data_IF_983281345573
#
_entry.id   IF_983281345573
#
_cell.length_a   1.000
_cell.length_b   1.000
_cell.length_c   1.000
_cell.angle_alpha   90.00
_cell.angle_beta   90.00
_cell.angle_gamma   90.00
#
_symmetry.space_group_name_H-M   'P 1'
#
loop_
_entity.id
_entity.type
_entity.pdbx_description
1 polymer ?
#
# COMPACT_ATOMS: atom_id res chain seq x y z
N UNK A 1 -18.34 -6.36 -13.04
CA UNK A 1 -18.41 -7.44 -13.11
C UNK A 1 -17.33 -8.38 -12.95
N UNK A 2 -15.82 -7.94 -13.32
CA UNK A 2 -14.38 -8.60 -12.66
C UNK A 2 -14.12 -8.49 -11.90
N UNK A 3 -14.22 -7.56 -11.03
CA UNK A 3 -13.66 -7.34 -9.52
C UNK A 3 -14.76 -8.61 -8.73
N UNK A 4 -16.12 -8.60 -8.72
CA UNK A 4 -16.81 -10.10 -8.00
C UNK A 4 -16.38 -11.28 -8.38
N UNK A 5 -15.76 -11.78 -9.29
CA UNK A 5 -15.70 -12.47 -10.11
C UNK A 5 -13.91 -13.08 -9.17
N UNK A 6 -12.78 -12.07 -8.87
CA UNK A 6 -11.67 -12.49 -8.46
C UNK A 6 -11.69 -12.18 -6.87
N UNK A 7 -12.84 -11.68 -6.05
CA UNK A 7 -13.27 -11.41 -5.07
C UNK A 7 -13.82 -13.02 -4.49
N UNK A 8 -14.12 -13.86 -5.21
CA UNK A 8 -14.86 -14.96 -4.98
C UNK A 8 -13.43 -16.00 -4.87
N UNK A 9 -11.90 -15.86 -5.65
CA UNK A 9 -11.29 -16.94 -5.78
C UNK A 9 -10.61 -17.14 -4.32
N UNK A 10 -9.80 -18.48 -4.18
CA UNK A 10 -9.47 -18.42 -2.37
C UNK A 10 -8.66 -17.63 -2.19
N UNK A 11 -8.39 -17.62 -1.14
CA UNK A 11 -6.92 -16.43 -0.68
C UNK A 11 -5.97 -17.31 -1.40
N UNK A 12 -5.09 -18.55 -1.66
CA UNK A 12 -4.06 -18.94 -2.13
C UNK A 12 -4.00 -18.44 -3.26
N UNK A 13 -4.74 -18.52 -4.32
CA UNK A 13 -4.92 -18.14 -5.28
C UNK A 13 -4.14 -16.56 -5.58
N UNK A 14 -5.16 -15.75 -4.56
CA UNK A 14 -4.70 -14.39 -4.60
C UNK A 14 -3.46 -14.09 -4.57
N UNK A 15 -2.71 -14.96 -3.38
CA UNK A 15 -1.65 -14.74 -2.65
C UNK A 15 -0.66 -14.82 -4.10
N UNK A 16 -0.62 -16.35 -4.35
CA UNK A 16 0.01 -16.80 -5.76
C UNK A 16 0.03 -15.17 -6.31
N UNK A 17 -1.24 -15.08 -6.92
CA UNK A 17 -1.11 -13.75 -8.15
C UNK A 17 -0.37 -13.21 -7.74
N UNK A 18 -0.15 -12.75 -6.47
CA UNK A 18 0.42 -11.09 -5.83
C UNK A 18 2.02 -12.18 -6.00
N UNK A 19 2.09 -12.75 -5.65
CA UNK A 19 4.02 -13.48 -5.35
C UNK A 19 4.27 -13.18 -7.36
N UNK A 20 3.63 -13.90 -8.04
CA UNK A 20 3.62 -13.59 -9.70
C UNK A 20 4.04 -12.23 -10.07
N UNK A 21 2.74 -11.20 -9.24
CA UNK A 21 3.35 -9.95 -10.11
C UNK A 21 4.50 -9.30 -9.60
N UNK A 22 4.92 -9.60 -7.93
CA UNK A 22 5.73 -9.34 -7.30
C UNK A 22 7.24 -9.45 -8.29
N UNK A 23 6.99 -10.89 -8.58
CA UNK A 23 8.58 -11.40 -9.13
C UNK A 23 8.44 -10.49 -10.90
N UNK A 24 7.21 -10.96 -11.68
CA UNK A 24 7.20 -9.98 -12.53
C UNK A 24 7.88 -8.35 -12.78
N UNK A 25 7.42 -7.77 -11.11
CA UNK A 25 8.23 -6.27 -11.59
C UNK A 25 9.24 -6.19 -10.33
N UNK A 26 9.85 -7.05 -9.91
CA UNK A 26 10.97 -7.05 -9.08
C UNK A 26 12.00 -8.06 -9.39
N UNK A 27 12.09 -9.11 -9.67
CA UNK A 27 12.63 -9.90 -10.06
C UNK A 27 13.51 -10.02 -11.89
N UNK A 28 12.51 -9.41 -12.47
CA UNK A 28 13.29 -8.47 -13.86
C UNK A 28 14.19 -7.47 -13.42
N UNK A 29 14.28 -7.02 -12.52
CA UNK A 29 15.42 -5.84 -11.94
C UNK A 29 16.82 -6.81 -11.88
N UNK A 30 16.81 -8.14 -11.74
CA UNK A 30 17.80 -9.02 -11.98
C UNK A 30 18.36 -9.52 -13.14
N UNK A 31 17.73 -8.93 -14.32
CA UNK A 31 17.41 -9.43 -15.49
C UNK A 31 18.14 -8.04 -16.18
N UNK A 32 18.51 -7.26 -15.57
CA UNK A 32 19.23 -5.65 -15.97
C UNK A 32 20.86 -6.53 -16.38
N UNK A 33 20.83 -7.12 -15.64
CA UNK A 33 22.66 -8.08 -16.20
C UNK A 33 23.04 -8.62 -17.31
N UNK A 34 21.79 -9.29 -17.79
CA UNK A 34 22.05 -10.55 -18.68
C UNK A 34 21.46 -9.67 -20.36
N UNK A 35 20.37 -8.76 -20.39
CA UNK A 35 19.75 -8.44 -21.71
C UNK A 35 20.09 -6.55 -21.78
N UNK A 36 19.63 -6.02 -22.31
CA UNK A 36 19.75 -4.69 -22.99
C UNK A 36 18.42 -3.65 -22.18
N UNK A 37 18.92 -2.36 -21.52
CA UNK A 37 18.39 -2.03 -20.75
C UNK A 37 16.81 -1.47 -21.52
N UNK A 38 16.86 -1.17 -22.78
CA UNK A 38 16.05 -0.87 -23.40
C UNK A 38 14.83 -2.32 -23.17
N UNK A 39 15.25 -3.09 -23.76
CA UNK A 39 14.42 -4.36 -23.65
C UNK A 39 13.76 -4.67 -22.34
N UNK A 40 14.17 -4.56 -21.25
CA UNK A 40 13.88 -4.44 -19.93
C UNK A 40 12.78 -3.19 -19.33
N UNK A 41 13.30 -2.24 -20.36
CA UNK A 41 12.12 -1.03 -19.91
C UNK A 41 11.00 -1.15 -20.71
N UNK A 42 10.94 -1.76 -21.50
CA UNK A 42 9.53 -2.17 -22.57
C UNK A 42 9.07 -3.23 -21.95
N UNK A 43 9.86 -3.92 -21.69
CA UNK A 43 8.93 -5.53 -21.14
C UNK A 43 8.09 -4.53 -19.79
N UNK A 44 9.13 -3.22 -18.64
CA UNK A 44 8.01 -3.15 -17.40
C UNK A 44 7.17 -2.22 -17.53
N UNK A 45 7.59 -1.32 -19.01
CA UNK A 45 6.38 -0.68 -19.60
C UNK A 45 5.21 -1.60 -19.97
N UNK A 46 5.29 -2.32 -20.54
CA UNK A 46 3.84 -3.76 -20.97
C UNK A 46 3.26 -3.91 -19.64
N UNK A 47 4.07 -4.70 -18.59
CA UNK A 47 3.58 -4.92 -17.45
C UNK A 47 2.96 -4.07 -16.61
N UNK A 48 3.75 -2.78 -16.67
CA UNK A 48 3.38 -1.73 -15.51
C UNK A 48 1.32 -1.38 -16.28
N UNK A 49 1.69 -0.87 -17.50
CA UNK A 49 0.42 -0.38 -18.61
C UNK A 49 -0.23 -1.83 -18.38
N UNK A 50 -0.46 -3.38 -18.15
CA UNK A 50 -1.06 -4.21 -18.11
C UNK A 50 -1.93 -4.41 -16.51
N UNK A 51 -0.75 -3.71 -16.13
CA UNK A 51 -1.11 -3.65 -14.38
C UNK A 51 -2.28 -2.14 -14.07
N UNK A 52 -1.61 -1.31 -14.83
CA UNK A 52 -2.39 0.06 -14.08
C UNK A 52 -4.26 -0.20 -14.93
N UNK A 53 -4.22 -0.85 -16.39
CA UNK A 53 -5.61 -0.90 -17.23
C UNK A 53 -6.06 -2.12 -16.36
N UNK A 54 -5.77 -3.12 -15.93
CA UNK A 54 -6.63 -3.88 -14.66
C UNK A 54 -6.61 -3.72 -13.54
N UNK A 55 -5.84 -2.11 -12.95
CA UNK A 55 -6.43 -1.74 -12.13
C UNK A 55 -7.38 -0.41 -12.12
N UNK A 56 -7.47 0.06 -13.23
CA UNK A 56 -8.11 0.70 -13.76
C UNK A 56 -9.94 0.14 -14.16
N UNK A 57 -9.76 -1.56 -14.04
CA UNK A 57 -10.97 -2.21 -14.33
C UNK A 57 -11.60 -2.37 -12.81
N UNK A 58 -10.54 -2.87 -12.16
CA UNK A 58 -11.09 -3.48 -10.93
C UNK A 58 -11.38 -1.89 -9.33
N UNK A 59 -10.59 -1.38 -9.36
CA UNK A 59 -10.61 -0.29 -8.52
C UNK A 59 -11.68 0.60 -8.67
N UNK A 60 -12.38 1.35 -7.45
CA UNK A 60 -13.23 2.05 -7.60
C UNK A 60 -12.62 3.85 -8.43
N UNK A 61 -13.33 4.56 -9.38
CA UNK A 61 -12.78 5.65 -9.93
C UNK A 61 -11.84 6.99 -9.13
N UNK A 62 -12.52 6.90 -8.02
CA UNK A 62 -12.02 7.79 -6.92
C UNK A 62 -10.41 7.11 -6.31
N UNK A 63 -10.74 5.96 -5.86
CA UNK A 63 -9.17 5.11 -5.27
C UNK A 63 -8.21 5.12 -6.49
N UNK A 64 -8.57 4.71 -7.80
CA UNK A 64 -7.75 5.01 -9.25
C UNK A 64 -7.43 6.52 -9.38
N UNK A 65 -8.21 7.54 -9.22
CA UNK A 65 -7.73 8.92 -9.43
C UNK A 65 -6.01 9.16 -8.15
N UNK A 66 -7.02 9.28 -7.00
CA UNK A 66 -5.80 8.94 -5.53
C UNK A 66 -4.85 8.23 -6.00
N UNK A 67 -4.50 6.60 -6.60
CA UNK A 67 -3.24 6.23 -7.06
C UNK A 67 -2.32 7.02 -7.99
N UNK A 68 -3.17 7.27 -9.05
CA UNK A 68 -2.32 8.02 -9.87
C UNK A 68 -2.07 9.76 -9.84
N UNK A 69 -2.90 10.03 -8.56
CA UNK A 69 -2.61 11.41 -8.30
C UNK A 69 -1.25 11.11 -6.96
N UNK A 70 -0.80 10.50 -6.53
CA UNK A 70 0.26 10.07 -5.69
C UNK A 70 1.05 9.67 -6.27
N UNK A 71 0.92 8.73 -7.05
CA UNK A 71 2.09 7.93 -8.17
C UNK A 71 2.97 9.30 -8.81
N UNK A 72 1.93 10.70 -8.92
CA UNK A 72 2.54 11.47 -10.34
C UNK A 72 3.34 12.57 -8.99
N UNK A 73 2.59 12.45 -8.42
CA UNK A 73 3.38 14.10 -7.37
C UNK A 73 4.62 12.95 -6.70
N UNK A 74 5.04 11.92 -6.22
CA UNK A 74 6.21 10.85 -6.28
C UNK A 74 6.72 10.65 -7.62
N UNK A 75 6.45 10.75 -8.38
CA UNK A 75 6.94 10.45 -9.70
C UNK A 75 7.48 11.95 -9.91
N UNK A 76 7.04 13.16 -9.69
CA UNK A 76 7.99 14.92 -9.98
C UNK A 76 8.65 14.84 -9.29
N UNK A 77 8.46 14.81 -7.55
CA UNK A 77 9.75 14.88 -6.97
C UNK A 77 10.84 14.02 -6.75
N UNK A 78 10.50 12.55 -6.57
CA UNK A 78 11.68 11.44 -7.40
C UNK A 78 12.13 12.11 -8.51
N UNK A 79 12.09 13.02 -10.08
CA UNK A 79 12.75 13.59 -11.26
C UNK A 79 13.36 14.68 -10.36
N UNK A 80 13.05 15.47 -9.58
CA UNK A 80 13.52 16.98 -8.91
C UNK A 80 15.26 16.18 -8.28
N UNK A 81 15.09 14.95 -7.23
CA UNK A 81 16.26 14.23 -7.29
C UNK A 81 17.12 13.95 -8.23
N UNK A 82 16.84 12.95 -8.81
CA UNK A 82 16.94 12.12 -10.04
C UNK A 82 17.74 13.33 -11.19
N UNK A 83 17.64 14.26 -11.57
CA UNK A 83 17.46 14.70 -12.43
C UNK A 83 19.80 15.38 -12.44
N UNK A 84 19.33 16.23 -11.44
CA UNK A 84 21.14 16.00 -11.12
C UNK A 84 21.98 14.96 -11.02
N UNK A 85 21.63 14.35 -10.66
CA UNK A 85 22.50 12.84 -10.66
C UNK A 85 22.54 12.22 -11.80
N UNK A 86 21.94 12.63 -12.69
CA UNK A 86 21.58 11.54 -13.99
C UNK A 86 22.70 12.54 -14.42
N UNK A 87 23.01 13.73 -14.66
CA UNK A 87 23.76 14.79 -15.32
C UNK A 87 25.08 14.76 -14.80
N UNK A 88 24.96 14.75 -13.33
CA UNK A 88 26.63 14.62 -12.61
C UNK A 88 27.15 13.17 -12.36
N UNK A 89 26.74 12.22 -13.27
CA UNK A 89 27.44 11.02 -13.22
C UNK A 89 27.47 10.26 -11.78
N UNK A 90 26.39 10.72 -11.30
CA UNK A 90 26.01 9.93 -10.12
C UNK A 90 26.48 8.50 -10.38
N UNK A 91 26.41 7.41 -9.37
CA UNK A 91 26.22 6.33 -9.42
C UNK A 91 24.57 6.13 -9.02
N UNK A 92 23.66 5.39 -10.19
CA UNK A 92 22.17 5.82 -10.14
C UNK A 92 22.17 4.26 -9.43
N UNK A 93 23.08 3.14 -9.56
CA UNK A 93 22.74 1.62 -9.15
C UNK A 93 23.84 1.12 -9.02
N UNK A 94 24.21 0.79 -7.32
CA UNK A 94 25.22 -0.17 -6.54
C UNK A 94 25.57 -1.39 -7.88
N UNK A 95 25.05 -1.88 -8.99
CA UNK A 95 25.41 -3.18 -9.64
C UNK A 95 25.83 -2.69 -11.39
N UNK A 96 25.22 -1.82 -11.62
CA UNK A 96 25.90 -1.74 -13.19
C UNK A 96 26.23 -0.29 -13.37
N UNK A 97 27.71 0.16 -13.82
CA UNK A 97 27.66 1.17 -13.92
C UNK A 97 27.68 1.84 -15.46
N UNK A 98 26.53 2.89 -15.60
CA UNK A 98 25.72 3.47 -16.95
C UNK A 98 26.42 4.28 -17.52
N UNK A 99 27.01 3.89 -18.30
CA UNK A 99 28.20 5.03 -19.13
C UNK A 99 27.34 6.24 -20.02
N UNK A 100 26.41 5.58 -20.55
CA UNK A 100 25.82 6.72 -21.05
C UNK A 100 24.62 7.25 -21.24
N UNK A 101 24.41 8.50 -21.22
CA UNK A 101 22.99 9.30 -20.47
C UNK A 101 21.70 9.02 -20.87
N UNK A 102 21.55 8.42 -21.80
CA UNK A 102 20.04 7.44 -22.43
C UNK A 102 20.08 6.29 -21.69
N UNK A 103 21.15 5.66 -21.08
CA UNK A 103 20.57 4.65 -20.12
C UNK A 103 20.45 5.02 -18.60
N UNK A 104 21.39 5.92 -18.30
CA UNK A 104 20.92 7.03 -17.02
C UNK A 104 19.47 7.40 -17.43
N UNK A 105 18.83 7.98 -18.13
CA UNK A 105 17.14 8.26 -18.03
C UNK A 105 16.21 6.76 -18.30
N UNK A 106 16.51 6.23 -18.96
CA UNK A 106 15.85 4.91 -18.78
C UNK A 106 15.71 4.09 -18.06
N UNK A 107 17.10 4.11 -17.05
CA UNK A 107 16.67 3.15 -15.67
C UNK A 107 16.34 4.42 -14.74
N UNK A 108 16.58 5.34 -15.18
CA UNK A 108 15.89 6.32 -14.00
C UNK A 108 14.05 5.97 -14.05
N UNK A 109 13.56 6.02 -15.08
CA UNK A 109 12.46 5.70 -15.58
C UNK A 109 11.37 4.58 -14.89
N UNK A 110 12.36 3.27 -14.89
CA UNK A 110 11.74 2.38 -14.44
C UNK A 110 11.82 2.46 -13.52
N UNK A 111 12.00 3.02 -12.10
CA UNK A 111 11.62 2.92 -10.70
C UNK A 111 10.50 3.76 -10.45
N UNK A 112 9.64 4.59 -11.27
CA UNK A 112 8.23 5.44 -11.44
C UNK A 112 7.70 3.96 -11.82
N UNK A 113 7.66 3.48 -13.15
CA UNK A 113 7.11 2.28 -13.18
C UNK A 113 6.57 1.57 -12.71
N UNK A 114 8.03 0.65 -11.94
CA UNK A 114 7.59 -0.77 -10.44
C UNK A 114 7.05 0.35 -9.95
N UNK A 115 7.21 1.69 -8.98
CA UNK A 115 6.07 1.69 -7.95
C UNK A 115 4.75 1.39 -8.39
N UNK A 116 4.54 2.67 -9.70
CA UNK A 116 3.17 2.53 -10.82
C UNK A 116 2.71 0.60 -10.57
N UNK A 117 3.38 -0.17 -10.65
CA UNK A 117 2.66 -1.71 -10.94
C UNK A 117 2.82 -1.89 -9.49
N UNK A 118 3.45 -1.40 -8.61
CA UNK A 118 3.55 -2.33 -7.22
C UNK A 118 2.45 -1.85 -6.85
N UNK A 119 2.06 -0.39 -6.96
CA UNK A 119 0.70 0.11 -6.43
C UNK A 119 -0.66 -0.21 -7.05
N UNK A 120 -0.89 -0.22 -8.12
CA UNK A 120 -1.86 -1.23 -8.68
C UNK A 120 -2.07 -2.14 -8.45
N UNK A 121 -1.09 -3.14 -8.06
CA UNK A 121 -1.77 -4.91 -7.74
C UNK A 121 -1.83 -4.73 -6.24
N UNK A 122 -0.99 -3.92 -5.50
CA UNK A 122 -1.19 -3.91 -4.33
C UNK A 122 -2.86 -3.09 -3.52
N UNK A 123 -3.05 -2.70 -4.27
CA UNK A 123 -4.61 -1.77 -4.35
C UNK A 123 -5.51 -3.13 -5.09
N UNK A 124 -5.20 -3.36 -5.61
CA UNK A 124 -6.04 -4.60 -6.45
C UNK A 124 -6.25 -5.92 -5.60
N UNK A 125 -5.02 -6.37 -4.76
CA UNK A 125 -5.42 -7.03 -3.76
C UNK A 125 -6.09 -6.79 -2.36
N UNK A 126 -5.86 -5.24 -1.95
CA UNK A 126 -6.54 -4.68 -0.80
C UNK A 126 -8.12 -4.83 -1.25
N UNK A 127 -8.58 -4.32 -2.31
CA UNK A 127 -9.91 -4.43 -2.56
C UNK A 127 -10.70 -5.90 -2.79
N UNK A 128 -9.54 -6.84 -2.98
CA UNK A 128 -10.52 -7.95 -3.31
C UNK A 128 -10.35 -8.64 -2.41
N UNK A 129 -9.65 -8.82 -1.48
CA UNK A 129 -9.00 -9.69 -0.28
C UNK A 129 -9.74 -8.58 0.83
N UNK A 130 -11.00 -9.95 1.70
CA UNK A 130 -11.25 -9.49 2.86
C UNK A 130 -10.16 -9.81 3.90
N UNK A 131 -10.21 -9.39 5.30
CA UNK A 131 -9.19 -9.61 6.24
C UNK A 131 -9.81 -10.98 7.20
N UNK A 132 -11.64 -11.44 6.78
CA UNK A 132 -11.96 -12.57 7.18
C UNK A 132 -11.08 -13.21 6.42
N UNK A 133 -11.03 -13.78 5.52
CA UNK A 133 -10.59 -14.73 4.71
C UNK A 133 -9.25 -15.51 4.93
N UNK A 134 -8.46 -14.17 6.03
CA UNK A 134 -7.20 -14.62 6.57
C UNK A 134 -7.33 -15.63 7.87
N UNK A 135 -8.54 -15.64 8.52
CA UNK A 135 -8.68 -16.34 9.77
C UNK A 135 -8.56 -17.53 9.27
N UNK A 136 -9.01 -18.57 8.02
CA UNK A 136 -8.84 -19.96 7.66
C UNK A 136 -6.70 -19.99 8.20
N UNK A 137 -6.28 -19.17 8.51
CA UNK A 137 -4.62 -19.65 8.81
C UNK A 137 -4.29 -19.61 10.21
N UNK A 138 -5.23 -19.85 10.90
CA UNK A 138 -5.53 -19.91 12.29
C UNK A 138 -4.47 -18.86 13.36
N UNK A 139 -3.49 -18.63 13.91
CA UNK A 139 -3.35 -17.63 15.03
C UNK A 139 -2.67 -16.59 14.23
N UNK A 140 -1.83 -17.16 12.90
CA UNK A 140 -0.90 -16.06 12.34
C UNK A 140 -2.51 -15.27 11.25
N UNK A 141 -3.34 -15.78 10.96
CA UNK A 141 -4.52 -15.34 10.40
C UNK A 141 -5.40 -14.26 10.68
N UNK A 142 -5.41 -14.83 12.31
CA UNK A 142 -5.90 -13.92 13.55
C UNK A 142 -5.13 -12.91 14.06
N UNK A 143 -3.78 -12.73 13.46
CA UNK A 143 -3.28 -11.46 13.73
C UNK A 143 -3.06 -10.59 12.95
N UNK A 144 -2.86 -11.08 11.70
CA UNK A 144 -3.82 -10.14 10.04
C UNK A 144 -4.73 -9.62 10.39
N UNK A 145 -5.67 -9.96 10.72
CA UNK A 145 -7.07 -9.90 10.50
C UNK A 145 -7.24 -8.91 11.80
N UNK A 146 -7.10 -8.76 13.12
CA UNK A 146 -6.70 -7.76 13.72
C UNK A 146 -6.06 -6.58 13.59
N UNK A 147 -4.52 -6.42 12.65
CA UNK A 147 -4.18 -5.52 12.45
C UNK A 147 -4.91 -4.68 11.10
N UNK A 148 -5.81 -5.43 10.23
CA UNK A 148 -6.24 -5.03 9.39
C UNK A 148 -7.53 -4.12 10.21
N UNK A 149 -8.31 -4.95 11.17
CA UNK A 149 -9.16 -4.53 12.23
C UNK A 149 -9.05 -2.88 12.86
N UNK A 150 -7.66 -2.90 13.30
CA UNK A 150 -7.64 -1.79 13.92
C UNK A 150 -7.04 -0.68 12.91
N UNK A 151 -6.65 -0.88 11.63
CA UNK A 151 -6.23 0.03 10.28
C UNK A 151 -8.04 0.45 10.46
N UNK A 152 -8.65 -0.05 10.38
CA UNK A 152 -9.88 0.13 9.48
C UNK A 152 -10.78 1.36 11.02
N UNK A 153 -10.14 0.54 12.15
CA UNK A 153 -10.94 1.84 12.97
C UNK A 153 -10.04 2.85 13.11
N UNK A 154 -9.23 3.05 12.62
CA UNK A 154 -8.09 4.14 13.15
C UNK A 154 -8.72 4.96 11.88
N UNK A 155 -8.89 5.00 10.67
CA UNK A 155 -9.30 5.24 9.57
C UNK A 155 -10.68 5.96 9.89
N UNK A 156 -11.93 5.33 10.42
CA UNK A 156 -13.07 5.88 11.16
C UNK A 156 -12.72 6.48 12.21
N UNK A 157 -12.20 6.69 12.70
CA UNK A 157 -11.74 8.16 13.87
C UNK A 157 -10.97 9.18 13.13
N UNK A 158 -10.13 8.78 12.47
CA UNK A 158 -9.26 9.95 11.75
C UNK A 158 -11.02 10.54 11.14
N UNK A 159 -11.71 9.91 10.36
CA UNK A 159 -13.02 10.34 9.89
C UNK A 159 -13.99 11.42 10.81
N UNK A 160 -14.17 10.61 11.93
CA UNK A 160 -14.99 11.46 13.10
C UNK A 160 -13.78 12.59 13.18
N UNK A 161 -12.86 12.50 13.40
CA UNK A 161 -11.96 13.82 13.70
C UNK A 161 -12.24 14.22 12.81
N UNK A 162 -12.23 14.52 11.51
CA UNK A 162 -11.91 15.60 10.42
C UNK A 162 -13.06 16.36 10.59
N UNK A 163 -14.56 15.27 10.68
CA UNK A 163 -15.79 16.01 10.69
C UNK A 163 -15.78 17.00 11.89
N UNK A 164 -15.27 16.68 12.91
CA UNK A 164 -15.54 17.57 14.22
C UNK A 164 -14.56 19.13 13.97
N UNK A 165 -13.63 18.57 13.76
CA UNK A 165 -12.36 19.93 13.03
C UNK A 165 -13.14 20.66 11.93
N UNK A 166 -13.74 19.69 10.88
CA UNK A 166 -15.04 21.05 9.91
C UNK A 166 -15.95 21.97 10.45
N UNK A 167 -16.70 21.29 11.94
CA UNK A 167 -17.45 21.60 12.66
C UNK A 167 -16.98 22.95 13.20
N UNK A 168 -15.68 22.79 13.63
CA UNK A 168 -15.27 23.69 14.26
C UNK A 168 -14.15 25.05 13.43
N UNK A 169 -14.68 24.91 12.14
CA UNK A 169 -14.15 25.81 11.12
C UNK A 169 -12.52 25.73 11.46
N UNK A 170 -11.77 24.60 11.73
CA UNK A 170 -10.17 24.26 11.87
C UNK A 170 -10.15 23.73 10.77
N UNK A 171 -10.68 22.97 10.37
CA UNK A 171 -10.28 21.88 8.65
C UNK A 171 -10.21 22.96 7.56
N UNK A 172 -8.85 22.60 6.87
CA UNK A 172 -8.57 23.86 5.39
C UNK A 172 -10.21 23.57 4.44
N UNK A 173 -10.85 23.88 4.14
CA UNK A 173 -11.79 24.10 3.06
C UNK A 173 -10.39 23.50 1.66
N UNK A 174 -10.98 22.91 0.98
CA UNK A 174 -11.17 22.64 -0.32
C UNK A 174 -10.96 23.67 -1.51
N UNK A 175 -10.73 24.80 -1.03
CA UNK A 175 -10.48 26.12 -1.97
C UNK A 175 -9.68 25.92 -2.44
N UNK A 176 -9.61 26.21 -3.96
CA UNK A 176 -8.75 26.19 -5.14
C UNK A 176 -7.29 26.96 -5.26
N UNK A 177 -7.40 27.59 -4.33
CA UNK A 177 -6.28 28.92 -4.54
C UNK A 177 -4.99 28.20 -3.91
N UNK A 178 -4.01 28.24 -4.96
CA UNK A 178 -2.66 27.97 -5.32
C UNK A 178 -2.13 28.44 -4.21
N UNK A 179 -1.65 27.66 -2.80
CA UNK A 179 -0.33 28.06 -2.31
C UNK A 179 -0.47 29.68 -1.25
N UNK A 180 -1.43 29.65 -0.25
CA UNK A 180 -1.68 30.83 1.10
C UNK A 180 -0.35 29.86 2.16
N UNK A 181 -0.13 30.27 2.47
CA UNK A 181 1.26 30.46 3.49
C UNK A 181 0.04 29.75 4.35
N UNK A 182 -0.81 30.55 5.09
CA UNK A 182 -1.65 30.47 6.29
C UNK A 182 -2.67 29.40 5.97
N UNK A 183 -3.06 28.78 5.15
CA UNK A 183 -3.75 27.30 4.40
C UNK A 183 -2.69 26.56 4.41
N UNK A 184 -1.41 26.63 4.35
CA UNK A 184 -0.46 25.18 4.43
C UNK A 184 0.00 25.14 6.18
N UNK A 185 0.24 26.02 6.56
CA UNK A 185 0.74 26.27 8.09
C UNK A 185 -0.90 25.24 8.92
N UNK A 186 -1.97 25.71 8.65
CA UNK A 186 -3.22 25.25 9.29
C UNK A 186 -3.52 23.88 8.97
N UNK A 187 -2.58 23.31 7.73
CA UNK A 187 -3.01 22.61 7.42
C UNK A 187 -2.02 21.42 8.25
N UNK A 188 -0.61 21.51 8.10
CA UNK A 188 0.32 21.05 8.96
C UNK A 188 -0.03 20.53 10.39
N UNK A 189 -0.50 21.65 10.89
CA UNK A 189 -0.68 22.03 12.61
C UNK A 189 -2.17 20.64 12.52
N UNK A 190 -3.20 21.04 11.84
CA UNK A 190 -4.24 19.45 12.00
C UNK A 190 -3.78 18.56 11.62
N UNK A 191 -2.98 18.20 10.68
CA UNK A 191 -2.25 17.10 10.40
C UNK A 191 -2.24 16.26 11.90
N UNK A 192 -1.01 17.01 12.20
CA UNK A 192 -0.47 16.46 13.61
C UNK A 192 -1.13 16.01 14.47
N UNK A 193 -2.05 17.28 14.54
CA UNK A 193 -3.32 17.05 15.80
C UNK A 193 -3.81 15.94 15.48
N UNK A 194 -4.39 15.71 13.91
CA UNK A 194 -5.38 14.33 13.73
C UNK A 194 -4.33 13.53 13.89
N UNK A 195 -3.31 12.98 13.20
CA UNK A 195 -2.15 11.92 13.97
C UNK A 195 -1.71 11.93 15.23
N UNK A 196 -1.38 12.79 16.14
CA UNK A 196 -1.51 12.60 17.45
C UNK A 196 -2.60 11.66 18.14
N UNK A 197 -4.00 12.19 17.95
CA UNK A 197 -5.27 11.89 18.26
C UNK A 197 -5.59 9.98 17.53
N UNK A 198 -5.02 9.53 16.67
CA UNK A 198 -5.40 8.72 15.87
C UNK A 198 -4.08 7.82 16.40
N UNK A 199 -2.94 8.37 16.71
CA UNK A 199 -2.09 7.39 17.49
C UNK A 199 -2.46 7.18 19.08
N UNK A 200 -3.09 7.90 19.60
CA UNK A 200 -3.64 7.92 20.95
C UNK A 200 -4.98 6.98 20.82
N UNK A 201 -5.70 7.08 20.28
CA UNK A 201 -7.16 6.20 19.98
C UNK A 201 -6.87 4.58 20.15
N UNK A 202 -5.68 4.70 18.60
CA UNK A 202 -5.25 2.84 18.33
C UNK A 202 -4.43 2.09 19.73
N UNK A 203 -3.33 3.12 19.96
CA UNK A 203 -2.59 2.74 21.25
C UNK A 203 -2.90 2.28 22.44
N UNK A 204 -4.04 3.27 23.07
CA UNK A 204 -4.57 3.22 24.64
C UNK A 204 -6.14 2.35 24.87
N UNK A 205 -6.78 2.16 23.37
CA UNK A 205 -8.03 1.91 23.40
C UNK A 205 -8.27 0.41 22.73
N UNK A 206 -7.35 0.77 21.52
CA UNK A 206 -7.33 -0.65 20.84
C UNK A 206 -7.09 -1.95 20.89
N UNK A 207 -5.18 -1.50 20.96
CA UNK A 207 -3.82 -2.53 21.53
C UNK A 207 -4.33 -3.07 22.80
N UNK A 208 -5.18 -2.55 23.58
CA UNK A 208 -5.19 -3.43 25.12
C UNK A 208 -6.33 -4.09 24.77
N UNK A 209 -7.36 -3.79 24.00
CA UNK A 209 -8.78 -4.55 23.81
C UNK A 209 -8.43 -5.76 22.70
N UNK A 210 -7.99 -5.58 21.62
CA UNK A 210 -7.35 -6.42 20.72
C UNK A 210 -6.56 -7.58 21.14
N UNK A 211 -5.70 -7.01 22.51
CA UNK A 211 -4.78 -7.98 23.11
C UNK A 211 -6.15 -9.05 24.15
N UNK A 212 -6.66 -8.12 24.59
CA UNK A 212 -7.15 -8.75 25.37
C UNK A 212 -8.78 -10.04 24.98
N UNK A 213 -8.59 -9.60 23.53
CA UNK A 213 -9.77 -10.64 22.76
C UNK A 213 -8.54 -11.70 22.30
N UNK A 214 -7.70 -11.50 21.87
CA UNK A 214 -6.41 -12.58 21.58
C UNK A 214 -6.38 -13.42 22.61
N UNK A 215 -6.19 -12.96 24.04
CA UNK A 215 -6.01 -13.46 25.19
C UNK A 215 -7.46 -14.99 25.50
N UNK A 216 -8.20 -14.03 25.07
CA UNK A 216 -9.91 -14.83 25.54
C UNK A 216 -9.75 -15.97 23.94
N UNK A 217 -9.62 -15.78 23.21
CA UNK A 217 -9.27 -16.59 22.21
C UNK A 217 -8.15 -17.68 22.51
N UNK A 218 -7.33 -17.79 22.72
CA UNK A 218 -6.07 -18.44 23.28
C UNK A 218 -6.57 -19.41 24.44
N UNK A 219 -7.23 -18.90 25.36
CA UNK A 219 -7.56 -19.63 26.43
C UNK A 219 -8.97 -20.14 26.11
N UNK A 220 -9.81 -20.29 25.10
CA UNK A 220 -10.90 -20.79 24.70
C UNK A 220 -10.09 -21.92 23.94
N UNK A 221 -8.88 -22.30 23.05
CA UNK A 221 -7.99 -23.14 21.98
C UNK A 221 -7.78 -24.10 23.23
N UNK A 222 -7.33 -23.67 24.14
CA UNK A 222 -6.71 -24.30 25.84
C UNK A 222 -7.45 -25.25 26.15
N UNK A 223 -8.75 -24.48 26.52
CA UNK A 223 -10.12 -25.20 27.08
C UNK A 223 -10.39 -25.81 25.90
N UNK A 224 -10.69 -26.13 24.68
CA UNK A 224 -11.09 -27.42 23.65
C UNK A 224 -10.24 -27.75 23.17
N UNK A 225 -8.88 -28.14 23.08
CA UNK A 225 -8.00 -28.56 23.64
C UNK A 225 -7.94 -29.86 24.80
N UNK A 226 -8.14 -29.54 25.68
CA UNK A 226 -8.22 -30.26 27.10
C UNK A 226 -9.69 -30.96 27.34
N UNK A 227 -11.01 -30.11 26.42
CA UNK A 227 -12.23 -30.92 26.73
C UNK A 227 -11.92 -32.17 25.52
N UNK A 228 -10.89 -32.37 24.46
CA UNK A 228 -11.15 -33.10 23.57
C UNK A 228 -10.18 -34.28 23.91
N UNK A 229 -8.91 -33.90 25.27
CA UNK A 229 -8.32 -35.08 26.11
C UNK A 229 -8.62 -35.84 26.66
N UNK A 230 -9.99 -35.54 26.97
CA UNK A 230 -11.21 -36.33 28.27
C UNK A 230 -11.88 -36.75 27.74
N UNK A 231 -12.39 -37.15 25.90
CA UNK A 231 -12.81 -37.16 25.54
C UNK A 231 -12.39 -38.52 24.82
N UNK A 232 -11.06 -39.29 25.27
CA UNK A 232 -10.48 -40.58 24.22
C UNK A 232 -10.44 -41.41 25.35
N UNK A 233 -10.74 -40.99 26.92
CA UNK A 233 -10.87 -42.13 27.78
C UNK A 233 -12.24 -42.94 27.58
#
# INVERSE_FOLDING_TARGET
MLKKKIAQWSLYVKLVSLLIAAGLLWASNLWIRADSIEIHFLFMMGVTVCFTGLSHSILDRQTFALMLKLWSIGTIVYFLIAIPRIYMGGILTPYIVLTHISDRWLYSLLLPLVLLGTFSVGLIFMQVTSPIEFLAWGDFGLKIALLFRVLQHAMQSLQEVKIVLMMQDRWPEEQSQWICWGGTYKRIKCSILLVHIVFRNVLLYWFPWGWLCFRRLAELKIKKGVNNAYHIN
#
